data_IF_944349859605
#
_entry.id   IF_944349859605
#
_cell.length_a   1.000
_cell.length_b   1.000
_cell.length_c   1.000
_cell.angle_alpha   90.00
_cell.angle_beta   90.00
_cell.angle_gamma   90.00
#
_symmetry.space_group_name_H-M   'P 1'
#
loop_
_entity.id
_entity.type
_entity.pdbx_description
1 polymer ?
#
# COMPACT_ATOMS: atom_id res chain seq x y z
N UNK A 1 -31.95 -20.40 60.95
CA UNK A 1 -32.51 -20.21 60.05
C UNK A 1 -32.45 -20.78 58.33
N UNK A 2 -33.15 -21.65 58.21
CA UNK A 2 -32.05 -22.19 57.20
C UNK A 2 -32.51 -21.33 55.81
N UNK A 3 -32.02 -20.88 54.79
CA UNK A 3 -32.29 -20.21 53.95
C UNK A 3 -33.08 -20.85 53.00
N UNK A 4 -34.45 -20.41 52.24
CA UNK A 4 -35.24 -21.04 51.45
C UNK A 4 -34.87 -21.47 50.29
N UNK A 5 -34.05 -22.19 49.08
CA UNK A 5 -33.84 -22.48 47.64
C UNK A 5 -34.55 -21.09 47.05
N UNK A 6 -34.24 -20.11 46.24
CA UNK A 6 -35.03 -19.48 45.85
C UNK A 6 -34.99 -20.05 44.31
N UNK A 7 -36.21 -20.48 43.92
CA UNK A 7 -36.62 -21.37 42.41
C UNK A 7 -37.29 -20.34 41.53
N UNK A 8 -37.17 -20.91 40.33
CA UNK A 8 -37.56 -20.22 39.17
C UNK A 8 -39.06 -19.93 39.55
N UNK A 9 -39.82 -20.96 39.96
CA UNK A 9 -41.25 -20.21 40.09
C UNK A 9 -40.74 -19.01 41.12
N UNK A 10 -40.43 -19.12 42.07
CA UNK A 10 -40.24 -17.84 43.00
C UNK A 10 -40.01 -16.29 42.40
N UNK A 11 -39.66 -16.74 41.25
CA UNK A 11 -39.32 -15.64 40.73
C UNK A 11 -40.24 -14.96 39.44
N UNK A 12 -41.20 -13.76 39.68
CA UNK A 12 -42.29 -13.55 38.77
C UNK A 12 -41.33 -12.59 37.58
N UNK A 13 -41.58 -12.26 36.37
CA UNK A 13 -41.42 -11.22 35.34
C UNK A 13 -40.23 -10.17 35.87
N UNK A 14 -39.36 -10.05 35.61
CA UNK A 14 -38.88 -8.50 35.21
C UNK A 14 -38.68 -8.14 36.78
N UNK A 15 -38.64 -8.69 38.13
CA UNK A 15 -38.38 -8.28 39.14
C UNK A 15 -36.85 -8.70 39.38
N UNK A 16 -35.89 -9.22 38.15
CA UNK A 16 -34.60 -9.19 38.74
C UNK A 16 -33.92 -8.18 37.67
N UNK A 17 -33.61 -6.57 38.05
CA UNK A 17 -33.29 -5.68 37.38
C UNK A 17 -31.61 -5.49 37.82
N UNK A 18 -31.30 -4.77 36.84
CA UNK A 18 -29.44 -4.33 36.93
C UNK A 18 -28.79 -4.05 38.21
N UNK A 19 -29.81 -2.97 39.58
CA UNK A 19 -29.72 -2.76 40.53
C UNK A 19 -29.48 -4.28 41.06
N UNK A 20 -29.77 -5.12 41.03
CA UNK A 20 -30.10 -6.33 41.80
C UNK A 20 -28.66 -7.25 41.73
N UNK A 21 -27.83 -6.89 40.52
CA UNK A 21 -26.84 -7.99 39.70
C UNK A 21 -25.49 -7.00 39.84
N UNK A 22 -25.07 -7.52 40.90
CA UNK A 22 -23.59 -6.72 40.95
C UNK A 22 -22.67 -6.77 39.88
N UNK A 23 -22.29 -4.94 39.48
CA UNK A 23 -21.23 -5.35 37.98
C UNK A 23 -20.23 -6.48 38.05
N UNK A 24 -19.71 -7.72 37.26
CA UNK A 24 -19.11 -8.68 37.47
C UNK A 24 -19.45 -9.75 37.64
N UNK A 25 -20.80 -9.71 38.32
CA UNK A 25 -21.50 -11.07 39.42
C UNK A 25 -21.83 -12.27 37.88
N UNK A 26 -22.32 -11.40 36.25
CA UNK A 26 -22.63 -12.78 35.47
C UNK A 26 -21.46 -12.42 34.92
N UNK A 27 -20.71 -13.97 34.66
CA UNK A 27 -19.15 -14.28 33.84
C UNK A 27 -19.83 -15.32 32.71
N UNK A 28 -18.44 -15.10 32.09
CA UNK A 28 -18.90 -15.53 31.04
C UNK A 28 -19.15 -17.63 31.02
N UNK A 29 -19.53 -17.73 32.25
CA UNK A 29 -19.45 -19.08 32.88
C UNK A 29 -20.83 -19.18 32.94
N UNK A 30 -21.31 -18.35 33.39
CA UNK A 30 -22.65 -18.18 34.03
C UNK A 30 -23.50 -17.91 32.79
N UNK A 31 -23.15 -17.89 31.57
CA UNK A 31 -23.87 -17.51 30.00
C UNK A 31 -23.87 -18.80 29.46
N UNK A 32 -24.33 -19.78 29.06
CA UNK A 32 -24.26 -20.94 27.91
C UNK A 32 -24.24 -20.40 26.76
N UNK A 33 -23.21 -21.28 26.04
CA UNK A 33 -22.51 -21.17 24.31
C UNK A 33 -24.33 -20.94 23.71
N UNK A 34 -24.04 -20.36 22.92
CA UNK A 34 -24.82 -19.90 21.66
C UNK A 34 -26.36 -19.17 22.39
N UNK A 35 -26.47 -19.12 23.31
CA UNK A 35 -27.90 -17.99 24.17
C UNK A 35 -27.49 -16.79 24.14
N UNK A 36 -26.67 -16.15 23.26
CA UNK A 36 -26.95 -15.02 22.92
C UNK A 36 -26.89 -14.97 21.50
N UNK A 37 -27.92 -14.60 21.03
CA UNK A 37 -27.79 -14.41 19.79
C UNK A 37 -28.19 -13.13 19.25
N UNK A 38 -28.22 -13.13 17.66
CA UNK A 38 -28.29 -11.07 17.66
C UNK A 38 -29.57 -10.92 17.41
N UNK A 39 -30.86 -11.55 17.79
CA UNK A 39 -31.76 -10.84 18.49
C UNK A 39 -32.25 -10.15 19.75
N UNK A 40 -30.36 -10.46 20.59
CA UNK A 40 -30.78 -9.92 21.59
C UNK A 40 -29.88 -8.95 21.82
N UNK A 41 -29.23 -8.82 20.75
CA UNK A 41 -28.25 -7.25 20.65
C UNK A 41 -29.02 -6.23 20.10
N UNK A 42 -28.97 -5.35 20.88
CA UNK A 42 -29.56 -4.01 19.85
C UNK A 42 -29.16 -3.74 19.21
N UNK A 43 -29.99 -2.97 17.93
CA UNK A 43 -28.90 -2.72 16.79
C UNK A 43 -28.04 -1.24 17.55
N UNK A 44 -26.64 -1.22 16.88
CA UNK A 44 -25.81 -0.22 17.64
C UNK A 44 -25.14 -0.26 19.00
N UNK A 45 -25.61 -1.54 19.97
CA UNK A 45 -24.67 -1.98 20.73
C UNK A 45 -23.27 -2.32 21.22
N UNK A 46 -23.24 -3.05 20.09
CA UNK A 46 -21.81 -3.13 20.32
C UNK A 46 -20.92 -1.92 19.24
N UNK A 47 -20.36 -1.24 19.73
CA UNK A 47 -19.73 -0.11 19.53
C UNK A 47 -17.87 -0.35 19.81
N UNK A 48 -17.10 0.59 19.10
CA UNK A 48 -15.71 0.17 18.87
C UNK A 48 -15.67 0.42 20.22
N UNK A 49 -15.66 0.96 21.76
CA UNK A 49 -15.09 0.69 22.92
C UNK A 49 -15.34 -0.80 23.41
N UNK A 50 -16.27 -1.20 22.83
CA UNK A 50 -16.50 -2.78 23.19
C UNK A 50 -15.75 -4.06 22.64
N UNK A 51 -14.89 -3.47 21.61
CA UNK A 51 -14.29 -4.85 21.07
C UNK A 51 -12.67 -3.85 21.18
N UNK A 52 -12.10 -4.78 21.94
CA UNK A 52 -10.68 -4.63 22.27
C UNK A 52 -9.85 -4.68 21.24
N UNK A 53 -8.76 -3.35 21.18
CA UNK A 53 -7.80 -3.66 20.07
C UNK A 53 -7.34 -4.63 19.81
N UNK A 54 -7.09 -5.45 18.62
CA UNK A 54 -6.72 -6.55 17.90
C UNK A 54 -7.52 -7.85 18.62
N UNK A 55 -8.66 -7.81 19.26
CA UNK A 55 -9.47 -8.92 19.64
C UNK A 55 -9.96 -9.64 17.99
N UNK A 56 -10.16 -8.91 16.91
CA UNK A 56 -10.79 -9.25 15.52
C UNK A 56 -9.10 -10.10 14.77
N UNK A 57 -9.47 -11.40 14.85
CA UNK A 57 -8.06 -11.30 13.66
C UNK A 57 -8.67 -12.72 12.72
N UNK A 58 -8.35 -12.65 11.89
CA UNK A 58 -8.70 -13.62 10.67
C UNK A 58 -9.48 -14.71 10.82
N UNK A 59 -9.19 -15.41 11.81
CA UNK A 59 -9.99 -16.26 12.23
C UNK A 59 -11.54 -16.16 12.59
N UNK A 60 -11.37 -14.78 13.20
CA UNK A 60 -12.85 -13.83 13.36
C UNK A 60 -13.69 -13.59 11.80
N UNK A 61 -13.17 -13.75 11.30
CA UNK A 61 -13.73 -13.41 10.06
C UNK A 61 -13.40 -14.46 8.93
N UNK A 62 -15.31 -14.47 8.31
CA UNK A 62 -15.67 -15.51 7.78
C UNK A 62 -14.84 -15.15 6.56
N UNK A 63 -14.99 -16.47 5.99
CA UNK A 63 -14.34 -16.10 4.07
C UNK A 63 -15.49 -14.96 3.92
N UNK A 64 -14.92 -14.07 2.85
CA UNK A 64 -15.75 -13.03 1.92
C UNK A 64 -16.62 -12.29 3.32
N UNK A 65 -16.38 -12.34 4.28
CA UNK A 65 -17.32 -11.23 5.39
C UNK A 65 -16.25 -9.68 5.18
N UNK A 66 -15.45 -9.45 4.90
CA UNK A 66 -15.37 -7.93 4.19
C UNK A 66 -14.72 -7.86 2.93
N UNK A 67 -16.36 -7.23 2.44
CA UNK A 67 -16.81 -7.00 0.75
C UNK A 67 -16.43 -5.86 0.35
N UNK A 68 -16.09 -5.43 -0.68
CA UNK A 68 -15.90 -3.46 -1.49
C UNK A 68 -16.53 -2.38 -0.87
N UNK A 69 -17.98 -3.03 0.11
CA UNK A 69 -18.74 -1.98 0.30
C UNK A 69 -18.55 -1.80 2.02
N UNK A 70 -17.78 -2.62 2.75
CA UNK A 70 -16.84 -2.57 3.70
C UNK A 70 -15.77 -2.37 3.90
N UNK A 71 -15.05 -1.76 2.78
CA UNK A 71 -14.11 -1.30 2.98
C UNK A 71 -14.27 0.37 2.88
N UNK A 72 -13.72 1.37 3.12
CA UNK A 72 -13.57 2.77 3.19
C UNK A 72 -13.10 2.75 1.57
N UNK A 73 -13.72 4.05 0.75
CA UNK A 73 -13.56 4.51 -0.22
C UNK A 73 -12.29 4.35 -0.87
N UNK A 74 -11.52 5.07 0.55
CA UNK A 74 -9.76 5.51 0.23
C UNK A 74 -9.26 4.27 1.35
N UNK A 75 -8.29 3.81 0.87
CA UNK A 75 -7.52 3.25 1.54
C UNK A 75 -6.31 3.85 2.03
N UNK A 76 -5.85 4.79 2.82
CA UNK A 76 -4.83 5.08 3.02
C UNK A 76 -3.69 4.84 3.49
N UNK A 77 -3.66 3.53 3.45
CA UNK A 77 -2.28 2.54 4.35
C UNK A 77 -1.33 2.19 3.61
N UNK A 78 -0.24 2.42 4.30
CA UNK A 78 1.11 1.99 3.19
C UNK A 78 1.36 1.49 2.27
N UNK A 79 0.60 -0.11 2.76
CA UNK A 79 0.63 -0.95 1.80
C UNK A 79 -0.09 -1.58 1.70
N UNK A 80 -0.89 -1.92 0.61
CA UNK A 80 -1.94 -2.76 0.40
C UNK A 80 -1.42 -4.53 -0.15
N UNK A 81 -1.61 -5.36 0.48
CA UNK A 81 -0.79 -6.48 -0.25
C UNK A 81 -2.16 -7.24 -0.76
N UNK A 82 -2.19 -7.33 -2.01
CA UNK A 82 -3.11 -8.46 -2.96
C UNK A 82 -2.42 -9.32 -3.28
N UNK A 83 -2.51 -10.59 -2.33
CA UNK A 83 -2.06 -12.02 -2.98
C UNK A 83 -3.35 -12.62 -3.99
N UNK A 84 -2.77 -12.89 -4.56
CA UNK A 84 -3.58 -14.29 -5.91
C UNK A 84 -3.61 -13.30 -7.27
N UNK A 85 -4.49 -13.83 -7.57
CA UNK A 85 -5.23 -12.73 -9.02
C UNK A 85 -5.82 -11.44 -8.46
N UNK A 86 -5.25 -10.51 -9.05
CA UNK A 86 -6.01 -9.18 -8.58
C UNK A 86 -6.39 -8.69 -10.22
N UNK A 87 -8.07 -8.07 -10.07
CA UNK A 87 -8.48 -7.89 -11.65
C UNK A 87 -8.56 -6.11 -11.12
N UNK A 88 -7.83 -4.88 -11.45
CA UNK A 88 -8.31 -3.58 -11.35
C UNK A 88 -9.56 -3.28 -12.71
N UNK A 89 -10.66 -3.22 -12.33
CA UNK A 89 -11.82 -2.96 -13.42
C UNK A 89 -12.11 -1.04 -13.77
N UNK A 90 -10.95 -0.23 -12.99
CA UNK A 90 -10.96 0.46 -13.50
C UNK A 90 -9.35 1.31 -13.84
N UNK A 91 -9.25 2.83 -14.04
CA UNK A 91 -7.83 2.68 -14.28
C UNK A 91 -7.01 3.16 -13.25
N UNK A 92 -5.86 2.40 -12.88
CA UNK A 92 -4.86 2.69 -12.07
C UNK A 92 -3.96 4.40 -12.34
N UNK A 93 -4.54 5.21 -11.68
CA UNK A 93 -3.83 6.23 -11.55
C UNK A 93 -2.35 6.47 -10.53
N UNK A 94 -1.23 6.38 -11.60
CA UNK A 94 0.11 6.81 -11.05
C UNK A 94 0.47 7.74 -10.64
N UNK A 95 0.94 8.20 -9.74
CA UNK A 95 1.29 9.64 -9.24
C UNK A 95 3.00 9.97 -9.79
N UNK A 96 2.64 11.22 -10.78
CA UNK A 96 3.76 11.87 -11.08
C UNK A 96 4.37 13.04 -10.38
N UNK A 97 5.90 12.61 -10.19
CA UNK A 97 6.65 13.75 -9.85
C UNK A 97 6.59 14.94 -11.28
N UNK A 98 6.17 16.11 -10.90
CA UNK A 98 6.32 17.22 -11.91
C UNK A 98 7.55 18.13 -11.55
N UNK A 99 8.57 17.96 -12.23
CA UNK A 99 9.38 19.42 -12.11
C UNK A 99 9.77 20.19 -12.84
N UNK A 100 10.65 21.42 -12.96
CA UNK A 100 10.81 21.76 -13.59
C UNK A 100 12.01 21.51 -14.47
N UNK A 101 13.20 21.30 -13.58
CA UNK A 101 14.15 21.04 -14.50
C UNK A 101 15.15 19.51 -13.70
N UNK A 102 15.36 19.08 -14.77
CA UNK A 102 16.15 18.17 -14.02
C UNK A 102 17.76 18.58 -13.83
N UNK A 103 18.36 18.19 -12.24
CA UNK A 103 19.34 18.72 -11.76
C UNK A 103 20.62 17.88 -12.34
N UNK A 104 21.99 18.18 -11.63
CA UNK A 104 22.93 17.12 -12.06
C UNK A 104 22.35 15.55 -11.19
N UNK A 105 21.99 15.39 -10.04
CA UNK A 105 21.30 13.98 -9.87
C UNK A 105 19.78 14.48 -9.22
N UNK A 106 19.24 13.52 -10.36
CA UNK A 106 17.66 13.30 -9.69
C UNK A 106 17.44 12.13 -9.28
N UNK A 107 16.88 11.90 -8.06
CA UNK A 107 16.05 10.95 -7.64
C UNK A 107 14.62 10.53 -7.79
N UNK A 108 14.37 9.52 -8.22
CA UNK A 108 13.34 8.88 -8.31
C UNK A 108 12.55 8.12 -7.37
N UNK A 109 11.62 7.87 -6.93
CA UNK A 109 11.19 7.08 -6.15
C UNK A 109 10.32 5.53 -6.35
N UNK A 110 9.77 4.58 -5.66
CA UNK A 110 8.74 3.72 -6.07
C UNK A 110 7.18 4.68 -5.75
N UNK A 111 7.46 5.59 -4.71
CA UNK A 111 6.09 6.03 -4.46
C UNK A 111 5.81 7.11 -5.60
N UNK A 112 6.60 7.54 -6.74
CA UNK A 112 6.72 8.66 -7.52
C UNK A 112 7.00 7.86 -8.89
N UNK A 113 6.82 6.95 -9.40
CA UNK A 113 7.96 6.10 -10.59
C UNK A 113 7.47 7.04 -12.22
N UNK A 114 7.30 7.70 -11.86
CA UNK A 114 6.93 8.80 -12.97
C UNK A 114 7.00 10.20 -12.93
N UNK A 115 8.75 10.57 -13.39
CA UNK A 115 9.06 11.68 -13.24
C UNK A 115 8.91 12.45 -14.48
N UNK A 116 8.55 14.09 -14.42
CA UNK A 116 8.39 14.50 -15.63
C UNK A 116 8.70 15.87 -15.78
N UNK A 117 9.61 16.13 -16.63
CA UNK A 117 10.33 17.42 -16.36
C UNK A 117 9.27 18.60 -17.12
N UNK A 118 9.53 19.82 -16.63
CA UNK A 118 8.57 20.89 -18.20
C UNK A 118 9.08 21.73 -18.61
N UNK A 119 11.17 21.75 -17.77
CA UNK A 119 11.93 22.92 -18.80
C UNK A 119 12.44 21.96 -19.71
N UNK A 120 13.41 22.50 -20.43
CA UNK A 120 14.26 21.62 -20.95
C UNK A 120 15.63 21.51 -20.39
N UNK A 121 16.02 20.68 -20.21
CA UNK A 121 17.45 19.60 -19.55
C UNK A 121 18.72 21.15 -19.60
N UNK A 122 19.33 21.23 -19.17
CA UNK A 122 20.34 22.76 -19.20
C UNK A 122 21.90 21.68 -18.75
N UNK A 123 21.80 20.38 -18.15
CA UNK A 123 22.94 19.52 -17.98
C UNK A 123 22.78 17.75 -18.58
N UNK A 124 23.82 17.09 -19.02
CA UNK A 124 23.31 15.72 -18.39
C UNK A 124 23.67 15.40 -17.26
N UNK A 125 22.87 14.27 -16.68
CA UNK A 125 22.46 14.10 -15.58
C UNK A 125 22.83 12.30 -14.57
N UNK A 126 22.65 11.96 -13.48
CA UNK A 126 22.77 10.95 -12.56
C UNK A 126 21.15 10.72 -12.31
N UNK A 127 21.05 9.93 -12.85
CA UNK A 127 19.36 8.96 -11.90
C UNK A 127 19.85 8.50 -10.80
N UNK A 128 18.93 8.57 -9.60
CA UNK A 128 19.54 7.69 -8.64
C UNK A 128 17.52 6.94 -8.14
N UNK A 129 17.77 5.79 -8.34
CA UNK A 129 16.19 4.90 -8.32
C UNK A 129 16.28 4.56 -7.05
N UNK A 130 15.53 5.20 -5.92
CA UNK A 130 15.15 5.44 -4.85
C UNK A 130 14.08 4.56 -4.08
N UNK A 131 13.77 3.74 -2.69
CA UNK A 131 13.54 3.08 -2.39
C UNK A 131 13.35 1.12 -2.82
N UNK A 132 14.08 0.88 -3.29
CA UNK A 132 14.51 -0.28 -3.75
C UNK A 132 14.87 -1.49 -2.79
N UNK A 133 15.43 -1.01 -1.65
CA UNK A 133 16.04 -1.32 -0.76
C UNK A 133 15.27 -2.54 0.37
N UNK A 134 14.00 -2.40 0.31
CA UNK A 134 13.01 -2.71 1.09
C UNK A 134 11.59 -3.55 -0.03
N UNK A 135 12.23 -3.97 -1.09
CA UNK A 135 11.84 -4.38 -2.50
C UNK A 135 11.42 -5.92 -2.44
N UNK A 136 11.14 -6.91 -1.68
CA UNK A 136 10.90 -8.47 -2.12
C UNK A 136 11.90 -9.24 -3.37
N UNK A 137 12.17 -10.07 -3.40
CA UNK A 137 13.45 -10.74 -4.63
C UNK A 137 12.51 -11.28 -5.38
N UNK A 138 13.10 -11.07 -6.79
CA UNK A 138 12.16 -11.62 -7.74
C UNK A 138 11.08 -10.60 -8.37
N UNK A 139 10.53 -9.80 -7.31
CA UNK A 139 10.05 -8.00 -7.56
C UNK A 139 10.80 -7.27 -8.79
N UNK A 140 9.82 -6.27 -9.63
CA UNK A 140 10.25 -5.53 -10.41
C UNK A 140 9.21 -4.50 -9.91
N UNK A 141 10.49 -3.26 -10.55
CA UNK A 141 9.97 -1.93 -10.39
C UNK A 141 10.19 -1.21 -11.80
N UNK A 142 9.02 -0.18 -12.10
CA UNK A 142 8.75 0.62 -13.69
C UNK A 142 9.08 1.64 -13.03
N UNK A 143 9.80 2.84 -13.69
CA UNK A 143 10.07 4.04 -14.03
C UNK A 143 10.13 4.55 -15.34
N UNK A 144 9.53 5.63 -15.03
CA UNK A 144 9.35 6.67 -16.30
C UNK A 144 10.12 7.87 -16.79
N UNK A 145 10.67 8.62 -17.21
CA UNK A 145 11.39 9.83 -17.12
C UNK A 145 11.33 10.51 -18.40
N UNK A 146 10.13 11.38 -18.35
CA UNK A 146 10.04 12.57 -19.45
C UNK A 146 11.07 14.00 -19.61
N UNK A 147 12.31 13.67 -20.54
CA UNK A 147 13.24 14.66 -20.39
C UNK A 147 12.78 15.65 -21.75
N UNK A 148 12.46 16.79 -21.69
CA UNK A 148 12.50 17.60 -22.87
C UNK A 148 14.24 18.11 -23.14
N UNK A 149 14.13 18.54 -24.47
CA UNK A 149 14.92 18.93 -24.26
C UNK A 149 15.23 20.40 -25.76
N UNK A 150 16.02 20.84 -24.98
CA UNK A 150 16.48 22.53 -25.78
C UNK A 150 17.03 22.42 -27.68
N UNK A 151 17.66 23.47 -27.82
CA UNK A 151 18.47 23.31 -29.12
C UNK A 151 19.82 22.30 -28.41
N UNK A 152 20.29 22.71 -27.34
CA UNK A 152 21.38 21.71 -26.78
C UNK A 152 21.02 20.49 -26.26
N UNK A 153 21.37 19.41 -26.81
CA UNK A 153 20.63 17.84 -26.16
C UNK A 153 21.34 17.77 -24.70
N UNK A 154 20.92 17.08 -23.90
CA UNK A 154 21.23 16.34 -22.54
C UNK A 154 20.56 15.44 -22.43
N UNK A 155 21.12 14.30 -21.73
CA UNK A 155 20.69 13.02 -21.48
C UNK A 155 20.91 12.76 -20.22
N UNK A 156 20.90 11.43 -19.78
CA UNK A 156 20.78 10.85 -18.80
C UNK A 156 22.27 9.93 -18.92
N UNK A 157 23.21 9.77 -18.42
CA UNK A 157 24.33 9.34 -18.48
C UNK A 157 25.26 8.63 -17.32
N UNK A 158 24.63 8.44 -16.05
CA UNK A 158 25.07 7.62 -15.33
C UNK A 158 23.89 7.13 -14.59
N UNK A 159 23.96 6.02 -13.75
CA UNK A 159 22.41 5.50 -12.69
C UNK A 159 22.56 4.92 -11.63
N UNK A 160 22.35 5.34 -10.70
CA UNK A 160 21.97 4.73 -9.03
C UNK A 160 21.13 4.16 -8.83
N UNK A 161 21.08 2.99 -8.09
CA UNK A 161 19.77 2.07 -7.21
C UNK A 161 20.78 2.23 -5.75
N UNK A 162 19.93 3.06 -4.84
CA UNK A 162 19.77 3.55 -3.27
C UNK A 162 20.99 4.12 -3.46
N UNK A 163 21.38 4.97 -4.17
CA UNK A 163 22.90 5.72 -4.71
C UNK A 163 24.10 4.42 -4.38
N UNK A 164 23.80 3.40 -5.24
CA UNK A 164 24.93 2.98 -5.41
C UNK A 164 24.83 3.04 -7.03
N UNK A 165 26.09 3.41 -7.42
CA UNK A 165 26.23 2.69 -9.35
C UNK A 165 25.60 1.97 -9.69
N UNK A 166 25.06 1.54 -10.64
CA UNK A 166 24.50 0.46 -11.53
C UNK A 166 24.64 0.22 -12.75
N UNK A 167 24.58 -0.83 -13.32
CA UNK A 167 24.94 -1.01 -14.84
C UNK A 167 23.22 -1.20 -15.66
N UNK A 168 22.79 -0.03 -16.36
CA UNK A 168 21.97 -0.44 -17.43
C UNK A 168 21.96 -1.50 -18.55
N UNK A 169 21.22 -2.42 -18.26
CA UNK A 169 21.06 -3.21 -20.18
C UNK A 169 20.14 -2.18 -20.76
N UNK A 170 20.39 -1.60 -21.80
CA UNK A 170 19.40 -1.33 -22.93
C UNK A 170 19.31 -2.31 -23.88
N UNK A 171 18.19 -1.85 -24.20
CA UNK A 171 17.42 -2.24 -25.91
C UNK A 171 18.31 -1.53 -26.73
N UNK A 172 18.85 -1.84 -28.29
CA UNK A 172 19.23 -0.84 -29.03
C UNK A 172 20.32 -0.16 -28.59
N UNK A 173 21.16 -0.89 -27.49
CA UNK A 173 22.54 0.13 -26.69
C UNK A 173 22.30 1.21 -25.76
N UNK A 174 23.40 1.67 -25.19
CA UNK A 174 23.18 2.95 -24.14
C UNK A 174 23.01 3.94 -25.26
N UNK A 175 21.86 5.31 -24.49
CA UNK A 175 22.08 6.44 -25.64
C UNK A 175 23.48 7.26 -25.32
N UNK A 176 24.17 7.43 -26.25
CA UNK A 176 25.35 8.41 -26.11
C UNK A 176 25.13 10.12 -26.60
N UNK A 177 23.72 10.73 -26.35
CA UNK A 177 23.45 11.70 -26.16
C UNK A 177 21.81 12.12 -26.21
N UNK A 178 21.26 13.27 -25.78
CA UNK A 178 19.79 13.52 -25.97
C UNK A 178 19.49 13.59 -27.48
N UNK A 179 18.28 13.72 -27.58
CA UNK A 179 17.55 14.43 -29.15
C UNK A 179 17.75 16.12 -29.06
N UNK A 180 17.98 16.58 -29.79
CA UNK A 180 17.90 18.20 -29.86
C UNK A 180 16.61 18.52 -30.20
N UNK A 181 15.77 19.47 -29.00
CA UNK A 181 14.45 20.10 -29.95
C UNK A 181 13.60 19.32 -29.38
N UNK A 182 13.81 17.83 -28.99
CA UNK A 182 12.46 16.67 -29.05
C UNK A 182 12.38 16.48 -27.42
N UNK A 183 11.35 15.54 -27.10
CA UNK A 183 11.55 14.82 -26.07
C UNK A 183 12.03 13.54 -25.75
N UNK A 184 12.92 13.02 -25.10
CA UNK A 184 13.37 12.03 -24.75
C UNK A 184 12.88 11.31 -23.75
N UNK A 185 12.10 10.02 -23.86
CA UNK A 185 11.39 9.28 -22.82
C UNK A 185 11.58 8.01 -22.26
N UNK A 186 12.48 7.86 -21.16
CA UNK A 186 13.03 6.84 -20.73
C UNK A 186 12.55 6.10 -19.80
N UNK A 187 12.24 4.63 -20.03
CA UNK A 187 11.44 3.63 -19.58
C UNK A 187 12.31 2.56 -18.55
N UNK A 188 12.31 2.15 -17.30
CA UNK A 188 13.83 1.24 -16.64
C UNK A 188 12.56 0.29 -16.14
N UNK A 189 13.15 -0.84 -16.07
CA UNK A 189 12.80 -1.96 -15.28
C UNK A 189 13.83 -2.85 -14.20
N UNK A 190 13.28 -2.67 -13.37
CA UNK A 190 14.43 -2.82 -12.70
C UNK A 190 14.10 -4.32 -11.20
N UNK A 191 14.80 -5.01 -11.41
CA UNK A 191 14.33 -6.42 -10.99
C UNK A 191 15.35 -6.67 -10.10
N UNK A 192 15.10 -6.82 -8.52
CA UNK A 192 15.79 -7.14 -7.56
C UNK A 192 16.06 -8.82 -7.59
N UNK A 193 17.21 -9.28 -7.56
CA UNK A 193 17.53 -10.35 -7.46
C UNK A 193 18.10 -11.31 -6.14
N UNK A 194 18.52 -10.40 -5.51
CA UNK A 194 19.09 -11.56 -4.32
C UNK A 194 18.65 -10.80 -2.88
N UNK A 195 18.72 -11.20 -1.90
CA UNK A 195 18.39 -10.69 -0.60
C UNK A 195 19.59 -9.47 -0.13
N UNK A 196 20.99 -9.75 -0.43
CA UNK A 196 21.88 -8.47 -0.25
C UNK A 196 21.44 -7.58 -2.07
N UNK A 197 21.42 -6.55 -1.73
CA UNK A 197 20.69 -5.97 -3.13
C UNK A 197 21.78 -5.80 -4.15
N UNK A 198 21.29 -7.01 -4.50
CA UNK A 198 21.60 -6.51 -6.54
C UNK A 198 20.62 -6.42 -7.33
N UNK A 199 20.65 -5.95 -8.44
CA UNK A 199 19.12 -5.51 -9.19
C UNK A 199 20.52 -5.86 -10.45
N UNK A 200 18.80 -5.74 -11.60
CA UNK A 200 18.84 -6.01 -12.99
C UNK A 200 18.35 -4.87 -13.23
N UNK A 201 18.78 -3.86 -13.75
CA UNK A 201 18.22 -2.95 -14.29
C UNK A 201 18.63 -2.97 -16.15
N UNK A 202 17.01 -2.74 -16.79
CA UNK A 202 16.78 -2.64 -18.43
C UNK A 202 16.27 -1.66 -18.68
N UNK A 203 16.81 -0.60 -19.80
CA UNK A 203 16.08 0.40 -20.23
C UNK A 203 15.92 0.40 -21.78
N UNK A 204 15.07 1.60 -22.30
CA UNK A 204 14.68 1.84 -23.19
C UNK A 204 14.83 3.35 -23.46
N UNK A 205 15.09 4.08 -24.19
CA UNK A 205 14.68 5.70 -25.15
C UNK A 205 14.26 5.64 -25.94
N UNK A 206 13.32 6.61 -26.40
CA UNK A 206 12.61 6.96 -27.12
C UNK A 206 12.69 8.53 -27.61
N UNK A 207 12.95 9.12 -28.35
CA UNK A 207 12.54 10.33 -28.44
C UNK A 207 11.31 10.64 -29.39
N UNK A 208 10.95 11.44 -28.95
CA UNK A 208 9.58 12.27 -29.79
C UNK A 208 9.55 13.89 -30.16
N UNK A 209 8.76 14.33 -31.37
CA UNK A 209 8.89 15.12 -31.91
C UNK A 209 7.94 15.97 -31.85
#
# INVERSE_FOLDING_TARGET
MALSKITAASITSNVISSALIANGEITFADIANNTITSALIAANAITTAAIADGSINTSELAAGAVTGDKLASTLTSGNVNLSGATSFLSTVFETANVTTLMGATTTINVAQPLLVFTANSSANSTVNFAGLAGMPVGNTASFVIINPNGSTAYYINTYQVDNAPTLVRWAGGAPIGGTSANTDIYSFSIIKTSATPTYNVFASVQSFF
#
